data_IF_422575474102
#
_entry.id   IF_422575474102
#
_cell.length_a   1.000
_cell.length_b   1.000
_cell.length_c   1.000
_cell.angle_alpha   90.00
_cell.angle_beta   90.00
_cell.angle_gamma   90.00
#
_symmetry.space_group_name_H-M   'P 1'
#
loop_
_entity.id
_entity.type
_entity.pdbx_description
1 polymer ?
#
# COMPACT_ATOMS: atom_id res chain seq x y z
N UNK A 1 -13.24 -16.19 -13.84
CA UNK A 1 -13.78 -14.84 -13.47
C UNK A 1 -12.65 -13.71 -12.85
N UNK A 2 -12.77 -12.89 -12.80
CA UNK A 2 -11.66 -12.37 -11.94
C UNK A 2 -12.26 -11.87 -10.60
N UNK A 3 -10.70 -12.44 -9.67
CA UNK A 3 -11.09 -12.23 -8.24
C UNK A 3 -11.73 -10.93 -7.58
N UNK A 4 -11.47 -9.97 -8.34
CA UNK A 4 -11.49 -9.12 -8.19
C UNK A 4 -13.30 -8.15 -8.05
N UNK A 5 -14.01 -7.83 -7.15
CA UNK A 5 -14.95 -7.00 -6.97
C UNK A 5 -14.76 -5.32 -7.52
N UNK A 6 -14.95 -5.27 -8.70
CA UNK A 6 -14.98 -4.13 -9.43
C UNK A 6 -15.88 -2.92 -9.10
N UNK A 7 -17.13 -3.13 -9.16
CA UNK A 7 -17.82 -1.97 -7.98
C UNK A 7 -17.64 -1.69 -7.17
N UNK A 8 -16.94 -2.64 -6.33
CA UNK A 8 -16.15 -1.87 -4.61
C UNK A 8 -15.80 -1.23 -5.46
N UNK A 9 -14.18 -1.45 -6.04
CA UNK A 9 -13.58 -0.27 -6.00
C UNK A 9 -13.30 0.57 -6.85
N UNK A 10 -14.45 0.58 -7.56
CA UNK A 10 -14.90 1.96 -8.17
C UNK A 10 -15.86 2.59 -7.25
N UNK A 11 -16.25 2.29 -5.82
CA UNK A 11 -16.71 3.06 -4.93
C UNK A 11 -15.79 3.12 -4.07
N UNK A 12 -14.68 2.76 -3.51
CA UNK A 12 -13.91 3.05 -3.13
C UNK A 12 -13.33 4.17 -3.40
N UNK A 13 -13.23 4.21 -5.01
CA UNK A 13 -11.81 5.17 -5.79
C UNK A 13 -12.92 6.67 -5.44
N UNK A 14 -14.37 6.13 -5.66
CA UNK A 14 -15.00 7.78 -5.51
C UNK A 14 -15.28 8.38 -4.33
N UNK A 15 -15.13 7.48 -3.00
CA UNK A 15 -15.57 7.80 -1.59
C UNK A 15 -14.08 8.17 -1.27
N UNK A 16 -13.68 9.39 -0.96
CA UNK A 16 -12.44 9.98 -0.29
C UNK A 16 -12.74 9.36 1.30
N UNK A 17 -11.22 9.25 1.69
CA UNK A 17 -11.00 8.70 3.00
C UNK A 17 -11.10 9.76 3.97
N UNK A 18 -12.05 10.41 4.86
CA UNK A 18 -12.25 11.39 5.64
C UNK A 18 -11.35 12.46 6.15
N UNK A 19 -10.14 11.02 6.41
CA UNK A 19 -9.14 11.57 7.55
C UNK A 19 -7.76 11.62 6.91
N UNK A 20 -8.14 11.23 5.23
CA UNK A 20 -6.37 11.22 4.81
C UNK A 20 -6.20 11.94 4.10
N UNK A 21 -4.87 13.02 3.61
CA UNK A 21 -4.13 13.72 2.79
C UNK A 21 -4.68 13.77 1.42
N UNK A 22 -4.73 12.13 1.35
CA UNK A 22 -4.59 11.74 -0.46
C UNK A 22 -6.08 11.07 -0.85
N UNK A 23 -5.86 11.29 -2.01
CA UNK A 23 -7.30 10.43 -2.60
C UNK A 23 -6.57 9.11 -3.29
N UNK A 24 -7.03 7.82 -3.11
CA UNK A 24 -6.37 6.74 -3.58
C UNK A 24 -7.08 6.47 -5.06
N UNK A 25 -6.72 6.00 -5.75
CA UNK A 25 -7.35 5.34 -6.67
C UNK A 25 -7.19 3.97 -6.97
N UNK A 26 -8.13 3.05 -6.03
CA UNK A 26 -8.22 2.20 -5.28
C UNK A 26 -8.40 0.84 -7.03
N UNK A 27 -9.06 1.58 -8.07
CA UNK A 27 -9.26 0.35 -9.37
C UNK A 27 -7.99 0.14 -10.14
N UNK A 28 -7.02 1.84 -9.94
CA UNK A 28 -5.94 1.72 -10.35
C UNK A 28 -4.66 1.02 -9.78
N UNK A 29 -4.86 0.91 -8.56
CA UNK A 29 -4.06 0.19 -7.44
C UNK A 29 -4.15 -1.38 -7.86
N UNK A 30 -5.22 -1.75 -8.12
CA UNK A 30 -5.83 -3.05 -8.04
C UNK A 30 -5.69 -3.78 -9.75
N UNK A 31 -5.57 -3.21 -10.25
CA UNK A 31 -5.29 -3.11 -12.18
C UNK A 31 -3.95 -3.42 -12.30
N UNK A 32 -2.93 -3.03 -11.40
CA UNK A 32 -1.56 -2.79 -11.31
C UNK A 32 -1.21 -3.66 -10.13
N UNK A 33 -1.60 -3.93 -9.39
CA UNK A 33 -1.29 -4.74 -7.94
C UNK A 33 -0.25 -5.67 -7.90
N UNK A 34 -0.72 -6.62 -9.14
CA UNK A 34 1.22 -7.70 -9.46
C UNK A 34 1.95 -6.95 -9.90
N UNK A 35 2.12 -5.77 -10.68
CA UNK A 35 3.65 -5.01 -11.14
C UNK A 35 4.05 -4.16 -9.74
N UNK A 36 2.86 -3.80 -9.31
CA UNK A 36 3.28 -2.98 -7.67
C UNK A 36 4.17 -3.90 -6.44
N UNK A 37 3.91 -4.85 -6.32
CA UNK A 37 4.28 -6.19 -5.74
C UNK A 37 5.55 -6.88 -6.18
N UNK A 38 5.41 -6.70 -7.31
CA UNK A 38 6.89 -7.53 -8.04
C UNK A 38 7.64 -6.05 -7.98
N UNK A 39 7.47 -4.60 -8.43
CA UNK A 39 8.58 -3.70 -8.24
C UNK A 39 8.98 -3.28 -6.56
N UNK A 40 7.93 -3.41 -5.87
CA UNK A 40 8.24 -3.10 -4.61
C UNK A 40 9.63 -4.06 -3.77
N UNK A 41 9.05 -5.41 -4.32
CA UNK A 41 10.01 -6.67 -3.36
C UNK A 41 11.43 -6.20 -4.38
N UNK A 42 11.45 -6.77 -5.64
CA UNK A 42 12.46 -5.99 -6.28
C UNK A 42 13.38 -5.43 -6.24
N UNK A 43 13.55 -4.08 -5.18
CA UNK A 43 14.27 -3.23 -4.67
C UNK A 43 14.29 -3.59 -3.34
N UNK A 44 13.67 -4.36 -2.63
CA UNK A 44 13.52 -4.45 -1.30
C UNK A 44 12.86 -3.02 -0.65
N UNK A 45 11.77 -2.56 -1.47
CA UNK A 45 10.66 -1.85 -0.72
C UNK A 45 9.22 -2.60 0.06
N UNK A 46 8.58 -1.81 0.29
CA UNK A 46 7.33 -2.09 1.28
C UNK A 46 6.66 -2.11 0.37
N UNK A 47 5.44 -2.76 0.19
CA UNK A 47 3.84 -2.27 -0.63
C UNK A 47 3.33 -1.17 0.63
N UNK A 48 2.89 0.08 -0.05
CA UNK A 48 2.27 1.08 1.12
C UNK A 48 1.33 0.65 1.81
N UNK A 49 1.33 0.67 3.62
CA UNK A 49 -0.25 0.41 4.04
C UNK A 49 -1.30 0.15 3.51
N UNK A 50 -2.07 1.39 2.66
CA UNK A 50 -3.33 2.11 2.73
C UNK A 50 -3.40 0.56 1.23
N UNK A 51 -2.36 0.46 0.30
CA UNK A 51 -3.05 -0.20 -0.11
C UNK A 51 -3.62 -2.08 -0.14
N UNK A 52 -3.51 -2.14 1.10
CA UNK A 52 -4.13 -3.36 1.31
C UNK A 52 -5.86 -3.12 1.97
N UNK A 53 -6.51 -1.92 1.30
CA UNK A 53 -7.57 -1.93 1.10
C UNK A 53 -8.62 -2.61 0.41
N UNK A 54 -7.29 -2.59 -0.66
CA UNK A 54 -7.81 -3.03 -2.06
C UNK A 54 -8.21 -4.67 -1.52
N UNK A 55 -7.73 -5.53 -0.55
CA UNK A 55 -7.88 -6.77 -0.35
C UNK A 55 -9.11 -7.11 0.09
N UNK A 56 -10.09 -5.87 0.67
CA UNK A 56 -11.09 -5.86 0.69
C UNK A 56 -12.42 -5.89 -0.14
N UNK A 57 -11.91 -6.08 -1.27
CA UNK A 57 -12.24 -6.23 -2.46
C UNK A 57 -12.26 -7.05 -3.74
N UNK A 58 -11.01 -8.22 -3.21
CA UNK A 58 -10.72 -9.41 -3.24
C UNK A 58 -11.32 -11.10 -2.99
N UNK A 59 -11.63 -11.99 -3.70
CA UNK A 59 -11.28 -13.15 -3.50
C UNK A 59 -10.23 -13.59 -2.74
N UNK A 60 -9.87 -13.27 -1.14
CA UNK A 60 -8.66 -14.31 -0.77
C UNK A 60 -7.58 -13.23 -0.55
N UNK A 61 -6.31 -13.38 -0.35
CA UNK A 61 -4.99 -12.23 -0.66
C UNK A 61 -4.94 -12.73 -2.42
N UNK A 62 -4.55 -11.21 -2.73
CA UNK A 62 -4.38 -11.17 -4.10
C UNK A 62 -2.52 -11.48 -4.07
N UNK A 63 -1.92 -11.56 -2.97
CA UNK A 63 -0.61 -11.94 -3.23
C UNK A 63 -0.42 -12.93 -3.22
N UNK A 64 -1.58 -14.00 -2.49
CA UNK A 64 -1.37 -15.47 -2.68
C UNK A 64 -1.46 -16.06 -4.30
N UNK A 65 -1.73 -15.01 -5.31
CA UNK A 65 -2.01 -15.49 -6.33
C UNK A 65 -0.90 -14.88 -7.20
N UNK A 66 0.14 -14.10 -6.39
CA UNK A 66 1.46 -13.44 -7.20
C UNK A 66 2.92 -14.25 -6.57
N UNK A 67 3.61 -14.65 -8.23
CA UNK A 67 5.06 -15.06 -7.87
C UNK A 67 6.09 -13.81 -7.28
N UNK A 68 6.25 -13.63 -6.25
CA UNK A 68 7.20 -12.56 -5.97
C UNK A 68 8.32 -13.41 -6.05
N UNK A 69 9.32 -12.17 -6.50
CA UNK A 69 10.86 -12.35 -6.55
C UNK A 69 11.33 -12.40 -4.81
N UNK A 70 12.52 -12.99 -4.92
CA UNK A 70 13.15 -13.11 -3.77
C UNK A 70 14.07 -11.46 -3.65
N UNK A 71 13.59 -11.27 -2.04
CA UNK A 71 14.08 -10.06 -1.86
C UNK A 71 16.04 -10.45 -1.87
N UNK A 72 16.70 -9.83 -2.48
CA UNK A 72 18.30 -9.81 -2.39
C UNK A 72 19.31 -9.87 -0.96
N UNK A 73 19.96 -10.66 -0.31
CA UNK A 73 20.35 -9.84 0.70
C UNK A 73 20.86 -8.84 1.05
N UNK A 74 21.45 -8.24 0.26
CA UNK A 74 21.45 -6.58 0.18
C UNK A 74 21.08 -6.01 0.46
N UNK A 75 19.23 -6.42 0.12
CA UNK A 75 18.11 -5.56 0.14
C UNK A 75 17.42 -5.63 1.14
N UNK A 76 17.79 -6.93 2.12
CA UNK A 76 16.59 -7.63 3.14
C UNK A 76 16.84 -6.95 4.67
N UNK A 77 18.60 -6.27 4.49
CA UNK A 77 18.35 -5.29 5.78
C UNK A 77 17.84 -3.78 5.72
N UNK A 78 17.48 -3.59 4.62
CA UNK A 78 16.45 -2.54 4.07
C UNK A 78 14.61 -2.49 4.26
N UNK A 79 14.60 -3.29 3.38
CA UNK A 79 13.61 -4.21 3.78
C UNK A 79 12.72 -4.47 5.06
N UNK A 80 13.32 -5.41 6.20
CA UNK A 80 12.90 -5.31 7.38
C UNK A 80 13.17 -4.20 8.47
N UNK A 81 13.79 -3.25 7.94
CA UNK A 81 14.06 -2.12 8.92
C UNK A 81 12.75 -0.99 8.35
N UNK A 82 12.35 -1.31 7.03
CA UNK A 82 11.25 -0.40 6.83
C UNK A 82 9.73 -1.43 7.33
N UNK A 83 9.81 -2.58 7.68
CA UNK A 83 8.89 -3.57 8.16
C UNK A 83 9.02 -3.10 9.88
N UNK A 84 9.85 -2.99 10.32
CA UNK A 84 10.56 -2.82 11.72
C UNK A 84 9.56 -1.50 12.28
N UNK A 85 9.77 0.11 10.98
CA UNK A 85 9.61 0.91 11.05
C UNK A 85 8.14 1.13 11.28
N UNK A 86 7.24 0.55 10.34
CA UNK A 86 5.77 0.62 10.49
C UNK A 86 5.45 -0.54 11.60
N UNK A 87 5.77 -1.76 12.13
CA UNK A 87 5.60 -1.93 13.12
C UNK A 87 5.46 -1.38 14.75
N UNK A 88 6.44 -0.55 14.59
CA UNK A 88 7.03 0.21 15.74
C UNK A 88 5.77 1.57 15.74
N UNK A 89 5.47 2.19 14.35
CA UNK A 89 4.21 2.98 14.17
C UNK A 89 2.91 2.32 14.77
N UNK A 90 2.54 1.48 14.04
CA UNK A 90 1.10 0.56 14.76
C UNK A 90 0.81 0.28 16.26
N UNK A 91 1.82 0.10 16.72
CA UNK A 91 2.09 -0.26 18.20
C UNK A 91 1.81 1.11 18.37
N UNK A 92 2.63 2.29 18.42
CA UNK A 92 2.22 3.67 18.86
C UNK A 92 1.41 4.18 19.01
N UNK A 93 0.57 4.08 17.60
CA UNK A 93 -0.62 4.41 17.21
C UNK A 93 -1.82 3.50 18.42
N UNK A 94 -1.86 2.06 17.94
CA UNK A 94 -2.62 1.37 19.06
C UNK A 94 -2.27 1.96 20.57
N UNK A 95 -1.41 2.03 21.49
CA UNK A 95 -0.89 2.18 22.42
C UNK A 95 -1.18 3.81 23.16
N UNK A 96 -2.05 4.64 22.00
CA UNK A 96 -2.33 5.85 21.70
C UNK A 96 -0.77 6.70 21.93
N UNK A 97 0.26 6.24 22.12
CA UNK A 97 1.44 6.90 22.17
C UNK A 97 1.70 7.87 21.08
N UNK A 98 0.95 8.05 19.73
CA UNK A 98 0.62 8.97 18.80
C UNK A 98 -0.81 9.12 18.26
N UNK A 99 -1.19 10.13 18.23
CA UNK A 99 -2.99 10.32 17.50
C UNK A 99 -2.79 9.66 16.26
N UNK A 100 -4.21 10.19 15.75
CA UNK A 100 -5.32 9.59 14.72
C UNK A 100 -4.34 10.73 13.76
N UNK A 101 -4.17 11.79 13.41
CA UNK A 101 -3.66 12.66 12.42
C UNK A 101 -2.17 12.13 12.16
N UNK A 102 -1.04 11.82 12.91
CA UNK A 102 0.07 11.33 13.09
C UNK A 102 0.61 9.95 12.37
N UNK A 103 -0.78 8.92 12.99
CA UNK A 103 -0.48 7.92 11.88
C UNK A 103 -1.20 8.07 10.62
N UNK A 104 -2.09 8.50 10.64
CA UNK A 104 -2.50 8.75 8.79
C UNK A 104 -1.24 9.77 8.07
N UNK A 105 -0.51 10.73 8.60
CA UNK A 105 0.74 11.23 8.02
C UNK A 105 1.33 10.21 7.72
N UNK A 106 1.59 9.29 8.74
CA UNK A 106 2.87 8.49 8.08
C UNK A 106 2.34 7.34 7.18
N UNK A 107 0.77 6.89 6.84
CA UNK A 107 0.31 5.93 5.68
C UNK A 107 0.42 6.90 4.98
N UNK A 108 0.02 7.80 4.40
CA UNK A 108 0.04 8.63 3.65
C UNK A 108 1.16 9.00 3.09
N UNK A 109 2.48 8.62 4.27
CA UNK A 109 3.70 9.59 3.49
C UNK A 109 4.40 8.16 2.71
N UNK A 110 4.06 6.85 3.62
CA UNK A 110 4.12 5.93 2.73
C UNK A 110 3.35 5.87 0.99
N UNK A 111 2.79 5.84 0.78
CA UNK A 111 1.94 6.53 -0.53
C UNK A 111 2.81 7.21 -1.51
N UNK A 112 3.25 8.69 -0.73
CA UNK A 112 3.76 9.40 -1.58
C UNK A 112 5.37 9.02 -1.40
N UNK A 113 6.09 8.40 -0.51
CA UNK A 113 7.47 8.34 -1.21
C UNK A 113 7.49 6.57 -1.94
N UNK A 114 6.73 6.19 -1.99
CA UNK A 114 6.11 5.26 -3.56
C UNK A 114 6.08 5.47 -4.46
N UNK A 115 5.26 6.45 -4.81
CA UNK A 115 4.82 7.37 -6.01
C UNK A 115 6.30 7.98 -6.36
N UNK A 116 6.52 8.97 -5.59
CA UNK A 116 8.06 9.43 -5.40
C UNK A 116 9.25 8.44 -6.27
N UNK A 117 9.33 7.03 -6.02
CA UNK A 117 10.35 6.15 -6.19
C UNK A 117 10.04 5.17 -7.67
N UNK A 118 8.52 5.21 -7.85
CA UNK A 118 8.30 4.78 -8.57
C UNK A 118 6.96 5.86 -9.68
N UNK A 119 7.63 6.45 -10.02
CA UNK A 119 6.54 7.16 -10.75
C UNK A 119 5.82 7.04 -12.04
N UNK A 120 6.22 5.80 -12.37
CA UNK A 120 5.06 5.13 -12.99
C UNK A 120 3.88 4.55 -12.72
N UNK A 121 3.68 4.97 -11.26
CA UNK A 121 2.22 4.34 -10.60
C UNK A 121 1.64 5.66 -10.42
N UNK A 122 2.41 6.98 -10.58
CA UNK A 122 1.36 7.86 -10.07
C UNK A 122 0.44 8.00 -10.26
N UNK A 123 -0.63 7.73 -11.11
CA UNK A 123 -2.16 7.16 -11.04
C UNK A 123 -2.56 6.49 -10.15
N UNK A 124 -2.01 6.41 -8.83
CA UNK A 124 -2.28 5.82 -7.61
C UNK A 124 -3.00 6.56 -7.02
N UNK A 125 -2.44 8.16 -6.97
CA UNK A 125 -3.27 9.24 -6.15
C UNK A 125 -3.98 9.59 -7.33
N UNK A 126 -5.07 10.39 -6.82
CA UNK A 126 -6.28 11.42 -7.71
C UNK A 126 -6.59 13.11 -7.43
N UNK A 127 -6.66 13.27 -7.91
CA UNK A 127 -6.93 14.97 -7.05
C UNK A 127 -8.30 15.20 -7.36
#
# INVERSE_FOLDING_TARGET
>A
MTKWNYEKLDKMTKERAEFSSIHLNYRYIADNFEEIAIATYSRGDVIPLEFNDIKTAYDGDPLDDIILPEISEQLLDKFNNLENIRHVMHIKHFARSINLATWIDFIDGEVKTFVKNYPQFSKVIIE
#
